data_IF_986289540721
#
_entry.id   IF_986289540721
#
_cell.length_a   1.000
_cell.length_b   1.000
_cell.length_c   1.000
_cell.angle_alpha   90.00
_cell.angle_beta   90.00
_cell.angle_gamma   90.00
#
_symmetry.space_group_name_H-M   'P 1'
#
loop_
_entity.id
_entity.type
_entity.pdbx_description
1 polymer ?
#
# COMPACT_ATOMS: atom_id res chain seq x y z
N UNK A 1 -5.58 12.79 15.85
CA UNK A 1 -4.73 12.42 14.53
C UNK A 1 -6.07 11.95 13.51
N UNK A 2 -5.47 12.20 12.15
CA UNK A 2 -6.34 11.85 11.29
C UNK A 2 -6.87 10.41 11.48
N UNK A 3 -8.32 9.88 10.23
CA UNK A 3 -8.78 8.85 10.93
C UNK A 3 -8.15 7.76 9.87
N UNK A 4 -7.32 8.01 8.88
CA UNK A 4 -7.25 7.32 8.17
C UNK A 4 -5.78 7.24 8.13
N UNK A 5 -5.04 7.87 8.97
CA UNK A 5 -3.56 7.61 9.64
C UNK A 5 -3.62 6.03 10.86
N UNK A 6 -4.85 6.57 11.82
CA UNK A 6 -5.21 5.65 12.54
C UNK A 6 -6.11 4.22 11.95
N UNK A 7 -6.32 4.22 10.71
CA UNK A 7 -6.63 3.18 9.95
C UNK A 7 -5.25 2.37 9.74
N UNK A 8 -4.58 3.20 8.62
CA UNK A 8 -3.22 2.39 8.18
C UNK A 8 -2.57 1.72 9.38
N UNK A 9 -2.55 2.41 10.73
CA UNK A 9 -1.56 1.83 11.67
C UNK A 9 -2.65 0.52 12.08
N UNK A 10 -3.51 0.54 12.33
CA UNK A 10 -4.59 -0.83 12.49
C UNK A 10 -4.56 -1.77 11.43
N UNK A 11 -4.24 -1.57 10.11
CA UNK A 11 -3.70 -2.20 9.21
C UNK A 11 -2.90 -2.54 9.08
N UNK A 12 -1.60 -2.00 9.20
CA UNK A 12 -0.27 -2.17 9.37
C UNK A 12 0.47 -1.56 10.26
N UNK A 13 1.02 -2.48 11.14
CA UNK A 13 1.07 -2.47 12.50
C UNK A 13 3.09 -1.93 12.22
N UNK A 14 2.47 -1.09 13.27
CA UNK A 14 4.29 -0.17 13.57
C UNK A 14 5.12 -0.68 13.42
N UNK A 15 5.07 -1.52 14.43
CA UNK A 15 6.50 -2.13 13.89
C UNK A 15 7.31 -3.23 12.95
N UNK A 16 5.96 -3.65 11.81
CA UNK A 16 6.11 -3.59 10.43
C UNK A 16 6.95 -2.67 9.74
N UNK A 17 6.86 -1.39 10.04
CA UNK A 17 6.76 -0.18 9.17
C UNK A 17 8.65 -0.21 8.87
N UNK A 18 9.17 0.04 9.43
CA UNK A 18 10.74 -0.32 9.22
C UNK A 18 11.09 -1.83 8.64
N UNK A 19 10.16 -2.67 8.13
CA UNK A 19 10.49 -3.59 6.92
C UNK A 19 10.51 -2.98 5.86
N UNK A 20 9.71 -2.35 5.39
CA UNK A 20 9.48 -1.97 4.04
C UNK A 20 10.55 -1.09 3.61
N UNK A 21 11.13 0.34 4.04
CA UNK A 21 12.37 0.27 3.58
C UNK A 21 13.51 -0.49 3.71
N UNK A 22 13.56 -1.72 4.20
CA UNK A 22 14.58 -2.45 4.19
C UNK A 22 14.49 -3.56 2.92
N UNK A 23 13.18 -4.09 2.62
CA UNK A 23 13.01 -4.62 1.73
C UNK A 23 13.05 -3.85 0.25
N UNK A 24 12.77 -2.65 0.40
CA UNK A 24 13.04 -1.55 -0.87
C UNK A 24 14.44 -1.23 -1.85
N UNK A 25 15.10 -1.34 -0.27
CA UNK A 25 16.84 -1.17 -0.22
C UNK A 25 17.30 -2.01 -0.94
N UNK A 26 16.76 -3.74 -0.07
CA UNK A 26 17.28 -4.49 -0.68
C UNK A 26 16.93 -5.17 -2.23
N UNK A 27 15.67 -4.87 -2.71
CA UNK A 27 15.56 -4.88 -4.09
C UNK A 27 15.95 -3.98 -4.71
N UNK A 28 16.04 -2.52 -4.55
CA UNK A 28 16.90 -1.54 -5.23
C UNK A 28 18.35 -2.19 -5.80
N UNK A 29 19.25 -2.56 -4.66
CA UNK A 29 20.45 -3.52 -4.58
C UNK A 29 20.84 -4.42 -5.71
N UNK A 30 19.66 -5.67 -5.11
CA UNK A 30 19.65 -6.54 -6.11
C UNK A 30 19.50 -6.14 -7.91
N UNK A 31 18.67 -4.90 -8.04
CA UNK A 31 18.83 -4.44 -9.55
C UNK A 31 19.83 -3.97 -10.01
N UNK A 32 20.65 -3.00 -8.90
CA UNK A 32 21.83 -2.34 -9.40
C UNK A 32 22.93 -3.72 -9.44
N UNK A 33 22.92 -4.68 -8.75
CA UNK A 33 23.88 -5.33 -8.86
C UNK A 33 23.31 -6.28 -10.41
N UNK A 34 21.94 -6.88 -10.90
CA UNK A 34 22.02 -7.26 -11.72
C UNK A 34 22.39 -6.63 -12.65
N UNK A 35 22.11 -5.24 -12.92
CA UNK A 35 22.18 -4.65 -14.64
C UNK A 35 23.85 -4.32 -14.29
N UNK A 36 24.51 -4.22 -13.53
CA UNK A 36 26.02 -4.37 -13.74
C UNK A 36 26.50 -5.45 -14.07
N UNK A 37 26.17 -6.62 -13.97
CA UNK A 37 26.77 -8.21 -14.11
C UNK A 37 26.45 -8.83 -15.17
N UNK A 38 25.27 -7.64 -15.85
CA UNK A 38 24.43 -8.55 -17.07
C UNK A 38 24.80 -7.59 -18.39
N UNK A 39 25.80 -7.61 -19.36
CA UNK A 39 25.99 -6.97 -20.52
C UNK A 39 24.37 -6.39 -21.86
N UNK A 40 23.46 -7.74 -21.55
CA UNK A 40 22.11 -7.52 -22.03
C UNK A 40 21.00 -6.18 -21.20
N UNK A 41 21.50 -5.78 -20.02
CA UNK A 41 20.79 -5.14 -19.66
C UNK A 41 21.89 -3.92 -19.76
N UNK A 42 22.85 -3.19 -20.24
CA UNK A 42 23.77 -2.27 -20.20
C UNK A 42 23.61 -1.15 -21.71
N UNK A 43 22.21 -1.53 -21.98
CA UNK A 43 21.14 -0.38 -23.40
C UNK A 43 20.48 0.51 -22.59
N UNK A 44 20.26 1.22 -23.46
CA UNK A 44 19.79 2.60 -23.11
C UNK A 44 18.13 2.13 -23.29
N UNK A 45 17.47 1.58 -23.99
CA UNK A 45 16.31 0.37 -23.92
C UNK A 45 16.56 -0.27 -22.71
N UNK A 46 16.78 -0.86 -22.09
CA UNK A 46 17.06 -1.41 -20.16
C UNK A 46 16.97 -0.41 -19.35
N UNK A 47 17.85 0.84 -19.31
CA UNK A 47 17.62 2.15 -18.58
C UNK A 47 16.68 2.72 -18.86
N UNK A 48 15.70 2.45 -19.72
CA UNK A 48 14.92 3.58 -19.69
C UNK A 48 13.55 2.20 -19.45
N UNK A 49 13.62 0.68 -19.57
CA UNK A 49 12.50 0.30 -18.33
C UNK A 49 13.19 -0.57 -17.52
N UNK A 50 14.73 0.56 -16.41
CA UNK A 50 15.08 0.10 -15.59
C UNK A 50 13.80 0.08 -13.84
N UNK A 51 12.81 0.90 -14.33
CA UNK A 51 11.75 0.48 -13.24
C UNK A 51 10.90 -0.66 -13.35
N UNK A 52 10.65 -1.43 -14.15
CA UNK A 52 10.23 -2.73 -14.16
C UNK A 52 11.26 -3.69 -13.98
N UNK A 53 12.66 -3.65 -14.06
CA UNK A 53 13.46 -4.34 -12.98
C UNK A 53 13.46 -4.50 -11.80
N UNK A 54 13.11 -3.04 -11.32
CA UNK A 54 12.52 -2.70 -9.79
C UNK A 54 11.53 -3.47 -9.65
N UNK A 55 10.68 -3.12 -10.00
CA UNK A 55 8.94 -3.76 -9.79
C UNK A 55 8.76 -5.15 -9.23
N UNK A 56 9.74 -5.77 -10.17
CA UNK A 56 9.90 -7.22 -9.91
C UNK A 56 10.60 -7.72 -8.68
N UNK A 57 11.69 -6.94 -8.71
CA UNK A 57 12.64 -6.87 -7.20
C UNK A 57 11.58 -6.99 -5.79
N UNK A 58 10.90 -5.70 -6.32
CA UNK A 58 10.24 -5.47 -4.87
C UNK A 58 8.98 -5.85 -4.64
N UNK A 59 8.27 -7.03 -6.09
CA UNK A 59 7.14 -7.42 -5.69
C UNK A 59 7.68 -8.84 -4.88
N UNK A 60 8.90 -9.31 -5.23
CA UNK A 60 9.75 -10.78 -4.89
C UNK A 60 10.16 -10.68 -3.24
N UNK A 61 10.87 -8.81 -3.58
CA UNK A 61 11.11 -9.02 -1.81
C UNK A 61 9.71 -8.95 -0.83
N UNK A 62 9.08 -8.24 -1.24
CA UNK A 62 7.51 -8.36 -0.47
C UNK A 62 6.80 -9.68 -0.03
N UNK A 63 6.86 -10.51 -1.22
CA UNK A 63 6.48 -11.74 -1.04
C UNK A 63 7.19 -12.38 -0.03
N UNK A 64 8.72 -12.46 -0.60
CA UNK A 64 9.66 -12.70 1.13
C UNK A 64 9.41 -12.69 2.07
N UNK A 65 8.71 -11.58 2.30
CA UNK A 65 8.89 -10.71 3.51
C UNK A 65 7.35 -10.94 4.35
N UNK A 66 7.01 -11.45 3.37
CA UNK A 66 5.47 -11.79 3.66
C UNK A 66 5.46 -13.19 4.14
N UNK A 67 6.09 -13.92 3.53
CA UNK A 67 6.38 -15.75 3.56
C UNK A 67 7.27 -15.77 4.71
N UNK A 68 8.14 -15.38 5.10
CA UNK A 68 9.09 -15.28 6.23
C UNK A 68 8.36 -14.71 7.41
N UNK A 69 7.01 -14.22 7.55
CA UNK A 69 6.54 -13.24 8.51
C UNK A 69 6.75 -11.94 9.19
N UNK A 70 7.75 -11.21 8.26
CA UNK A 70 8.19 -9.59 8.81
C UNK A 70 6.99 -8.85 8.57
N UNK A 71 5.96 -9.58 7.33
CA UNK A 71 4.68 -8.28 7.15
C UNK A 71 4.16 -9.29 7.23
N UNK A 72 2.85 -9.02 8.21
CA UNK A 72 1.65 -9.72 8.75
C UNK A 72 0.72 -9.48 7.68
N UNK A 73 0.33 -9.96 6.44
CA UNK A 73 -0.77 -10.11 5.84
C UNK A 73 -0.92 -11.35 4.70
N UNK A 74 -1.56 -11.70 4.08
CA UNK A 74 -1.80 -12.67 3.07
C UNK A 74 -1.34 -11.88 1.67
N UNK A 75 -1.33 -12.53 0.51
CA UNK A 75 -1.11 -11.93 -0.76
C UNK A 75 -1.76 -12.68 -1.87
N UNK A 76 -2.04 -11.92 -2.74
CA UNK A 76 -2.66 -12.65 -4.12
C UNK A 76 -1.81 -11.80 -5.33
N UNK A 77 -1.95 -12.41 -6.54
CA UNK A 77 -1.45 -11.86 -7.82
C UNK A 77 -3.00 -11.92 -8.72
N UNK A 78 -3.35 -10.52 -8.89
CA UNK A 78 -4.19 -10.01 -9.23
C UNK A 78 -3.60 -9.95 -11.20
N UNK A 79 -4.56 -10.21 -11.70
CA UNK A 79 -4.77 -9.37 -13.33
C UNK A 79 -4.83 -8.12 -13.11
N UNK A 80 -4.07 -7.75 -14.15
CA UNK A 80 -4.15 -5.95 -14.26
C UNK A 80 -5.95 -6.53 -15.62
N UNK A 81 -6.38 -5.21 -15.68
CA UNK A 81 -8.00 -5.14 -15.98
C UNK A 81 -8.10 -5.18 -17.67
N UNK A 82 -6.51 -5.24 -18.22
CA UNK A 82 -5.87 -5.71 -19.89
C UNK A 82 -5.01 -6.93 -19.51
N UNK A 83 -5.08 -7.34 -20.53
CA UNK A 83 -4.00 -8.90 -20.33
C UNK A 83 -2.59 -8.76 -20.18
N UNK A 84 -2.19 -7.32 -19.80
CA UNK A 84 -0.73 -7.17 -19.94
C UNK A 84 0.24 -7.17 -18.60
N UNK A 85 -0.58 -8.49 -17.66
CA UNK A 85 0.46 -8.61 -16.54
C UNK A 85 -0.27 -8.73 -15.60
N UNK A 86 0.19 -9.37 -14.19
CA UNK A 86 -0.05 -8.78 -13.03
C UNK A 86 0.04 -7.95 -12.10
N UNK A 87 -0.23 -7.82 -10.83
CA UNK A 87 0.26 -6.72 -9.73
C UNK A 87 0.05 -7.59 -8.65
N UNK A 88 0.88 -7.20 -7.27
CA UNK A 88 0.32 -8.06 -6.08
C UNK A 88 -0.12 -7.38 -5.42
N UNK A 89 -1.24 -7.73 -4.90
CA UNK A 89 -2.12 -7.55 -3.78
C UNK A 89 -1.96 -7.85 -2.54
N UNK A 90 -1.65 -6.87 -1.73
CA UNK A 90 -1.23 -7.54 -0.29
C UNK A 90 -2.86 -7.13 0.42
N UNK A 91 -3.13 -8.72 1.43
CA UNK A 91 -4.63 -8.15 2.07
C UNK A 91 -4.25 -8.55 3.37
N UNK A 92 -4.59 -7.37 3.90
CA UNK A 92 -4.74 -7.43 5.73
C UNK A 92 -5.90 -7.52 5.76
N UNK A 93 -6.72 -7.23 7.17
CA UNK A 93 -7.56 -7.89 7.89
C UNK A 93 -8.85 -6.52 7.76
N UNK A 94 -8.72 -5.81 7.08
CA UNK A 94 -9.79 -5.01 6.21
C UNK A 94 -9.77 -4.04 4.86
N UNK A 95 -8.18 -3.95 4.70
CA UNK A 95 -7.75 -3.24 3.28
C UNK A 95 -6.80 -4.22 2.43
N UNK A 96 -6.71 -3.89 1.21
CA UNK A 96 -5.48 -4.28 0.57
C UNK A 96 -4.53 -2.98 0.37
N UNK A 97 -3.65 -3.49 0.35
CA UNK A 97 -2.66 -2.57 -0.59
C UNK A 97 -2.04 -2.92 -1.81
N UNK A 98 -1.59 -2.35 -2.51
CA UNK A 98 -0.60 -2.51 -3.74
C UNK A 98 0.85 -1.33 -3.73
N UNK A 99 1.36 -1.99 -4.69
CA UNK A 99 2.77 -1.54 -4.46
C UNK A 99 3.09 -0.56 -6.18
N UNK A 100 3.42 0.35 -6.38
CA UNK A 100 3.44 1.26 -7.38
C UNK A 100 5.10 2.22 -7.24
N UNK A 101 5.62 2.73 -8.46
CA UNK A 101 6.55 3.27 -8.45
C UNK A 101 6.18 4.65 -9.07
N UNK A 102 6.79 5.77 -8.56
CA UNK A 102 6.10 7.33 -9.05
C UNK A 102 7.23 7.89 -8.70
N UNK A 103 7.59 9.27 -10.24
CA UNK A 103 8.32 9.79 -10.01
C UNK A 103 8.51 10.92 -8.87
N UNK A 104 7.27 11.21 -8.61
CA UNK A 104 6.73 12.60 -7.61
C UNK A 104 5.57 11.43 -6.56
N UNK A 105 6.40 12.21 -5.44
CA UNK A 105 5.44 11.38 -3.93
C UNK A 105 4.30 12.05 -3.52
N UNK A 106 4.29 12.70 -4.19
CA UNK A 106 2.96 14.25 -3.86
C UNK A 106 1.44 13.51 -4.53
N UNK A 107 1.93 13.04 -5.64
CA UNK A 107 1.28 12.88 -6.97
C UNK A 107 0.64 11.08 -6.95
N UNK A 108 -0.61 10.97 -7.01
CA UNK A 108 -0.87 9.00 -7.22
C UNK A 108 -0.39 8.59 -8.58
N UNK A 109 0.37 7.38 -8.70
CA UNK A 109 0.35 7.03 -10.14
C UNK A 109 -0.68 6.94 -10.63
N UNK A 110 -0.06 7.40 -12.14
CA UNK A 110 -1.03 7.40 -13.29
C UNK A 110 -2.59 5.93 -13.38
N UNK A 111 -3.87 6.42 -13.50
CA UNK A 111 -4.58 5.44 -12.87
C UNK A 111 -4.20 4.36 -14.30
N UNK A 112 -4.81 3.42 -13.19
CA UNK A 112 -4.88 1.73 -13.96
C UNK A 112 -6.42 1.89 -13.43
N UNK A 113 -7.30 1.34 -14.73
CA UNK A 113 -8.73 0.93 -13.95
C UNK A 113 -9.46 0.13 -12.85
N UNK A 114 -8.64 -0.74 -12.69
CA UNK A 114 -8.45 -1.02 -11.49
C UNK A 114 -8.54 -0.58 -10.03
N UNK A 115 -7.70 0.57 -10.35
CA UNK A 115 -6.79 1.63 -9.06
C UNK A 115 -8.37 2.54 -9.15
N UNK A 116 -8.98 2.77 -10.54
CA UNK A 116 -10.75 3.81 -10.24
C UNK A 116 -11.33 2.84 -9.23
N UNK A 117 -11.36 1.56 -9.42
CA UNK A 117 -12.59 1.18 -8.43
C UNK A 117 -12.15 0.73 -7.43
N UNK A 118 -10.61 0.45 -7.03
CA UNK A 118 -9.88 0.57 -5.30
C UNK A 118 -10.09 1.68 -4.76
N UNK A 119 -9.88 3.19 -5.71
CA UNK A 119 -9.75 4.20 -4.82
C UNK A 119 -11.57 4.90 -4.74
N UNK A 120 -12.30 3.78 -5.28
CA UNK A 120 -14.19 4.16 -4.92
C UNK A 120 -14.82 3.78 -3.96
N UNK A 121 -13.52 2.63 -3.61
CA UNK A 121 -13.76 2.00 -2.43
C UNK A 121 -13.19 2.83 -1.01
N UNK A 122 -12.31 3.71 -0.97
CA UNK A 122 -12.22 5.00 -0.22
C UNK A 122 -13.16 5.94 0.11
N UNK A 123 -14.66 5.72 -0.69
CA UNK A 123 -15.29 6.75 -0.60
C UNK A 123 -16.08 6.71 0.92
N UNK A 124 -15.56 7.50 1.79
CA UNK A 124 -16.26 7.65 3.11
C UNK A 124 -17.98 7.25 3.49
N UNK A 125 -18.31 6.32 3.75
CA UNK A 125 -19.85 6.09 4.56
C UNK A 125 -20.32 7.11 5.45
N UNK A 126 -19.91 8.39 4.81
CA UNK A 126 -20.40 9.22 5.56
C UNK A 126 -22.06 10.34 5.22
N UNK A 127 -23.21 9.40 5.19
CA UNK A 127 -24.26 10.59 5.32
C UNK A 127 -25.38 9.84 6.22
N UNK A 128 -26.00 10.89 7.09
CA UNK A 128 -27.18 11.21 7.71
C UNK A 128 -28.30 10.70 6.89
N UNK A 129 -29.70 10.33 7.69
CA UNK A 129 -30.50 9.53 6.77
C UNK A 129 -31.50 9.70 5.77
N UNK A 130 -30.76 10.63 4.99
CA UNK A 130 -32.13 11.41 3.75
C UNK A 130 -31.48 11.25 2.56
N UNK A 131 -29.82 10.91 2.32
CA UNK A 131 -29.71 10.43 0.70
C UNK A 131 -29.28 8.90 0.62
N UNK A 132 -29.29 8.44 -0.21
CA UNK A 132 -28.50 7.20 -0.95
C UNK A 132 -27.14 6.94 -0.80
N UNK A 133 -26.90 6.61 -0.10
CA UNK A 133 -25.30 6.41 0.36
C UNK A 133 -24.78 5.88 -0.83
N UNK A 134 -23.43 5.93 -1.62
CA UNK A 134 -23.32 5.49 -2.51
C UNK A 134 -22.57 3.81 -1.89
N UNK A 135 -23.06 2.77 -2.52
CA UNK A 135 -22.43 1.39 -2.28
C UNK A 135 -21.12 0.93 -1.74
N UNK A 136 -20.71 1.17 -0.70
CA UNK A 136 -19.10 0.07 -0.76
C UNK A 136 -18.70 -0.59 -1.87
N UNK A 137 -17.92 0.01 -2.70
CA UNK A 137 -17.68 -1.13 -3.64
C UNK A 137 -16.95 -2.30 -3.48
N UNK A 138 -15.95 -2.15 -2.19
CA UNK A 138 -15.01 -3.01 -1.96
C UNK A 138 -14.14 -2.72 -0.46
N UNK A 139 -12.96 -3.57 -0.44
CA UNK A 139 -12.16 -2.94 0.81
C UNK A 139 -11.03 -1.66 0.52
N UNK A 140 -11.26 -1.10 0.68
CA UNK A 140 -10.31 0.09 1.28
C UNK A 140 -8.95 0.02 1.09
N UNK A 141 -8.30 0.71 0.19
CA UNK A 141 -7.79 0.62 -0.93
C UNK A 141 -6.06 1.45 -0.25
N UNK A 142 -4.82 1.06 0.40
CA UNK A 142 -3.77 1.72 0.57
C UNK A 142 -2.35 1.54 -0.33
N UNK A 143 -2.34 2.14 -1.38
CA UNK A 143 -0.97 2.72 -2.00
C UNK A 143 0.71 3.24 -0.82
N UNK A 144 1.55 1.45 -1.43
CA UNK A 144 2.89 1.57 -1.22
C UNK A 144 3.51 2.35 -2.25
N UNK A 145 4.17 4.24 -2.37
CA UNK A 145 4.34 4.37 -3.47
C UNK A 145 5.92 4.67 -2.78
N UNK A 146 6.67 4.31 -3.85
CA UNK A 146 8.31 4.86 -4.07
C UNK A 146 8.86 5.21 -5.34
N UNK A 147 10.10 5.65 -5.04
CA UNK A 147 10.72 6.86 -6.13
C UNK A 147 11.04 5.57 -7.38
N UNK A 148 10.81 6.18 -8.93
CA UNK A 148 10.93 5.61 -10.37
C UNK A 148 12.50 5.62 -10.04
N UNK A 149 12.70 3.99 -10.85
CA UNK A 149 14.25 4.37 -11.03
C UNK A 149 15.49 4.38 -9.68
N UNK A 150 15.11 5.29 -9.12
CA UNK A 150 15.80 4.80 -7.60
C UNK A 150 14.75 5.56 -6.15
N UNK A 151 15.59 4.78 -5.27
CA UNK A 151 14.69 4.75 -3.84
C UNK A 151 15.20 5.71 -2.98
N UNK A 152 14.50 7.26 -3.34
CA UNK A 152 14.55 8.25 -2.73
C UNK A 152 13.54 8.62 -1.81
N UNK A 153 12.47 7.79 -1.98
CA UNK A 153 11.28 7.97 -1.00
C UNK A 153 10.46 7.09 -0.72
N UNK A 154 9.93 6.86 -0.21
CA UNK A 154 8.92 5.78 0.53
C UNK A 154 7.59 6.02 0.95
N UNK A 155 6.28 6.03 0.76
CA UNK A 155 4.89 5.98 1.60
C UNK A 155 4.06 5.40 1.66
N UNK A 156 3.15 5.20 2.45
CA UNK A 156 1.85 4.81 2.42
C UNK A 156 1.10 5.92 2.11
N UNK A 157 -0.36 5.49 1.32
CA UNK A 157 -0.93 6.43 1.12
C UNK A 157 -2.21 6.32 0.69
N UNK A 158 -3.47 7.16 1.11
CA UNK A 158 -4.85 7.11 1.15
C UNK A 158 -5.21 7.26 0.08
N UNK A 159 -5.44 6.83 -1.40
CA UNK A 159 -5.96 7.49 -2.53
C UNK A 159 -7.23 8.46 -2.18
N UNK A 160 -7.52 9.16 -2.87
CA UNK A 160 -8.28 10.65 -2.71
C UNK A 160 -9.51 9.58 -3.25
N UNK A 161 -10.80 9.57 -2.86
CA UNK A 161 -12.26 8.96 -3.98
C UNK A 161 -12.34 10.40 -4.72
N UNK A 162 -12.17 11.53 -4.53
CA UNK A 162 -12.80 12.67 -5.09
C UNK A 162 -11.72 13.49 -6.42
N UNK A 163 -10.52 12.26 -6.48
CA UNK A 163 -9.26 12.99 -6.61
C UNK A 163 -8.51 12.42 -7.49
N UNK A 164 -8.00 12.27 -8.84
CA UNK A 164 -7.04 11.32 -9.44
C UNK A 164 -5.57 11.46 -9.10
N UNK A 165 -5.31 12.48 -8.82
CA UNK A 165 -3.69 12.54 -8.08
C UNK A 165 -3.53 12.45 -6.76
N UNK A 166 -4.56 13.27 -6.00
CA UNK A 166 -4.17 13.55 -4.22
C UNK A 166 -4.46 12.38 -3.38
N UNK A 167 -3.72 12.29 -2.62
CA UNK A 167 -3.71 11.73 -0.99
C UNK A 167 -4.91 12.41 -0.31
N UNK A 168 -5.98 11.54 0.30
CA UNK A 168 -6.59 11.77 2.02
C UNK A 168 -5.62 12.10 3.03
N UNK A 169 -4.73 11.05 2.68
CA UNK A 169 -3.79 10.69 3.75
C UNK A 169 -2.49 10.01 3.06
N UNK A 170 -0.88 10.64 4.09
CA UNK A 170 0.38 10.20 3.16
C UNK A 170 1.51 9.82 4.21
N UNK A 171 1.95 8.89 4.93
CA UNK A 171 2.39 9.25 5.77
C UNK A 171 3.90 9.62 5.41
N UNK A 172 4.52 9.98 6.57
CA UNK A 172 5.75 10.71 6.13
C UNK A 172 6.68 9.53 5.53
N UNK A 173 7.76 9.55 5.18
CA UNK A 173 8.85 9.03 4.49
C UNK A 173 9.53 7.73 5.32
N UNK A 174 8.99 6.34 4.90
CA UNK A 174 9.02 5.20 5.27
C UNK A 174 10.50 5.22 5.11
N UNK A 175 11.53 6.03 4.35
CA UNK A 175 13.08 5.68 4.47
C UNK A 175 13.67 6.50 5.56
N UNK A 176 12.91 7.36 6.48
CA UNK A 176 13.34 8.18 7.31
C UNK A 176 12.71 7.40 8.74
N UNK A 177 12.14 6.36 8.31
CA UNK A 177 11.76 5.94 10.46
C UNK A 177 13.09 5.17 11.11
N UNK A 178 13.11 6.03 11.95
CA UNK A 178 14.26 5.40 12.93
C UNK A 178 13.41 4.11 12.65
N UNK A 179 14.47 2.75 12.54
CA UNK A 179 14.19 1.03 13.51
C UNK A 179 13.91 1.26 14.45
N UNK A 180 12.96 1.00 15.00
CA UNK A 180 12.19 0.65 16.27
C UNK A 180 13.10 0.00 16.37
N UNK A 181 13.87 0.03 18.07
CA UNK A 181 14.28 -1.43 18.77
C UNK A 181 13.51 -1.47 19.71
N UNK A 182 12.91 -2.31 19.55
CA UNK A 182 11.38 -2.91 21.02
C UNK A 182 11.81 -2.21 22.45
N UNK A 183 11.23 -1.57 22.79
CA UNK A 183 10.81 -0.75 24.06
C UNK A 183 10.19 -1.92 24.66
N UNK A 184 10.42 -2.96 25.55
CA UNK A 184 9.45 -3.82 26.52
C UNK A 184 8.43 -3.42 27.41
N UNK A 185 7.77 -2.00 26.82
CA UNK A 185 6.16 -1.04 27.71
C UNK A 185 5.47 -2.08 27.39
N UNK A 186 4.31 -2.09 28.53
CA UNK A 186 3.17 -2.39 28.57
C UNK A 186 2.50 -1.43 27.30
N UNK A 187 1.28 -1.93 26.70
CA UNK A 187 0.34 -0.69 25.83
C UNK A 187 -0.11 0.35 26.35
N UNK A 188 -0.05 1.62 26.60
CA UNK A 188 -0.96 2.51 27.05
C UNK A 188 -2.50 2.42 26.74
N UNK A 189 -3.20 1.89 28.01
CA UNK A 189 -4.86 2.37 28.13
C UNK A 189 -5.05 3.34 26.80
N UNK A 190 -5.71 3.21 26.01
CA UNK A 190 -6.43 3.85 24.96
C UNK A 190 -8.17 4.26 25.49
N UNK A 191 -8.18 5.73 25.11
CA UNK A 191 -9.53 6.32 25.24
C UNK A 191 -10.52 5.99 24.41
N UNK A 192 -11.75 6.04 25.15
CA UNK A 192 -12.84 5.22 24.63
C UNK A 192 -13.59 6.37 23.47
N UNK A 193 -13.48 7.48 23.46
CA UNK A 193 -14.24 8.25 22.19
C UNK A 193 -13.68 7.82 20.70
N UNK A 194 -13.01 7.26 20.37
CA UNK A 194 -12.53 7.09 18.77
C UNK A 194 -12.63 5.68 18.27
N UNK A 195 -12.91 4.48 18.96
CA UNK A 195 -13.22 3.60 18.86
C UNK A 195 -14.56 3.35 17.88
N UNK A 196 -15.45 4.27 18.15
CA UNK A 196 -17.26 3.94 18.09
C UNK A 196 -16.63 3.86 16.28
N UNK A 197 -16.40 5.05 15.54
CA UNK A 197 -16.23 5.19 14.59
C UNK A 197 -15.46 4.15 13.49
N UNK A 198 -14.13 3.89 14.39
CA UNK A 198 -13.14 2.81 13.43
C UNK A 198 -13.88 0.92 13.57
N UNK A 199 -15.02 1.32 14.79
CA UNK A 199 -15.52 -0.42 14.82
C UNK A 199 -16.44 -0.13 13.81
N UNK A 200 -17.17 1.06 13.43
CA UNK A 200 -18.34 1.04 12.57
C UNK A 200 -17.59 0.68 11.51
N UNK A 201 -16.63 1.37 10.90
CA UNK A 201 -16.04 0.79 9.56
C UNK A 201 -15.46 -0.30 9.51
N UNK A 202 -15.18 -1.13 10.59
CA UNK A 202 -15.05 -2.49 10.51
C UNK A 202 -16.00 -3.37 10.51
N UNK A 203 -16.84 -2.84 11.38
CA UNK A 203 -18.41 -4.02 11.23
C UNK A 203 -18.89 -3.90 9.05
N UNK A 204 -18.88 -2.56 8.60
CA UNK A 204 -19.51 -2.16 7.32
C UNK A 204 -18.38 -3.09 6.88
N UNK A 205 -17.19 -3.22 6.68
CA UNK A 205 -16.30 -3.73 5.82
C UNK A 205 -16.79 -5.48 6.08
N UNK A 206 -16.94 -6.36 6.92
CA UNK A 206 -16.78 -7.44 7.81
C UNK A 206 -17.90 -7.99 6.89
N UNK A 207 -19.49 -7.40 7.39
CA UNK A 207 -20.34 -7.11 6.60
C UNK A 207 -20.31 -7.47 4.53
N UNK A 208 -19.46 -6.57 4.15
CA UNK A 208 -19.02 -6.55 2.83
C UNK A 208 -18.21 -7.80 2.44
N UNK A 209 -17.28 -8.28 2.94
CA UNK A 209 -16.94 -9.55 2.99
C UNK A 209 -17.42 -10.81 2.95
N UNK A 210 -18.32 -11.05 3.59
CA UNK A 210 -19.89 -11.82 3.69
C UNK A 210 -20.45 -12.02 3.21
N UNK A 211 -21.14 -11.11 2.38
CA UNK A 211 -22.00 -10.81 1.20
C UNK A 211 -21.23 -10.81 -0.17
N UNK A 212 -19.90 -11.00 -0.03
CA UNK A 212 -19.22 -10.82 -1.43
C UNK A 212 -18.18 -12.16 -1.68
N UNK A 213 -18.33 -13.24 -0.53
CA UNK A 213 -17.15 -14.49 -0.92
C UNK A 213 -16.20 -13.84 -0.99
N UNK A 214 -15.72 -13.05 0.07
CA UNK A 214 -14.27 -12.53 -0.04
C UNK A 214 -13.26 -12.70 1.43
#
# INVERSE_FOLDING_TARGET
MPIEEDFVQDQILRREWSVFPTVLRTAYAAVAELVKDTPMLQVESAEDNRGRLIAWAVDKQLVTAIENGSITCDYRWKPFAKPTGRYLEMRFAHSIATVSQTADPTIQPRNVVFRENARLNNQGSFDLPEFKAPEISGLPHILLIHGHKSLNFAHFGIPASDSKTKFNWRSTNLLDIPHLVEDDRPAPEHTDDILDEMNLLKEQIEKWRRDNGD
#
